data_IF_793208682098
#
_entry.id   IF_793208682098
#
_cell.length_a   1.000
_cell.length_b   1.000
_cell.length_c   1.000
_cell.angle_alpha   90.00
_cell.angle_beta   90.00
_cell.angle_gamma   90.00
#
_symmetry.space_group_name_H-M   'P 1'
#
loop_
_entity.id
_entity.type
_entity.pdbx_description
1 polymer ?
#
# COMPACT_ATOMS: atom_id res chain seq x y z
N UNK A 1 0.63 9.79 -19.09
CA UNK A 1 2.28 10.00 -18.71
C UNK A 1 2.29 10.00 -17.20
N UNK A 2 3.76 8.82 -16.86
CA UNK A 2 3.93 9.19 -15.28
C UNK A 2 4.81 9.63 -15.23
N UNK A 3 4.58 10.69 -14.21
CA UNK A 3 5.78 11.34 -13.32
C UNK A 3 5.73 11.01 -12.04
N UNK A 4 6.99 10.31 -12.19
CA UNK A 4 7.72 10.03 -10.56
C UNK A 4 8.64 10.87 -10.64
N UNK A 5 8.22 11.74 -9.58
CA UNK A 5 9.82 12.43 -8.80
C UNK A 5 10.76 10.83 -7.36
N UNK A 6 10.70 9.97 -7.93
CA UNK A 6 11.66 9.14 -7.50
C UNK A 6 13.14 9.73 -7.66
N UNK A 7 13.57 10.02 -6.73
CA UNK A 7 15.05 10.57 -6.22
C UNK A 7 16.03 9.30 -6.59
N UNK A 8 15.28 7.65 -6.97
CA UNK A 8 16.44 6.79 -7.17
C UNK A 8 16.14 6.18 -8.11
N UNK A 9 16.76 4.93 -8.65
CA UNK A 9 16.16 4.73 -10.12
C UNK A 9 15.94 3.39 -10.15
N UNK A 10 14.39 4.12 -9.96
CA UNK A 10 13.47 2.32 -10.37
C UNK A 10 13.22 1.88 -11.73
N UNK A 11 13.16 0.79 -11.95
CA UNK A 11 13.65 -0.29 -13.02
C UNK A 11 12.65 0.93 -13.80
N UNK A 12 12.86 1.19 -15.43
CA UNK A 12 11.86 1.20 -16.28
C UNK A 12 10.62 0.87 -16.72
N UNK A 13 11.02 -1.15 -16.66
CA UNK A 13 10.20 -2.17 -17.21
C UNK A 13 9.56 -2.55 -15.94
N UNK A 14 8.26 -2.05 -15.91
CA UNK A 14 7.27 -2.45 -14.40
C UNK A 14 6.82 -4.06 -14.21
N UNK A 15 7.48 -4.96 -15.19
CA UNK A 15 6.82 -6.24 -14.83
C UNK A 15 8.53 -6.82 -14.10
N UNK A 16 9.52 -6.06 -13.39
CA UNK A 16 10.50 -6.26 -12.37
C UNK A 16 10.07 -5.46 -11.58
N UNK A 17 9.56 -6.30 -10.41
CA UNK A 17 9.24 -6.04 -9.02
C UNK A 17 10.69 -5.70 -8.33
N UNK A 18 10.17 -4.75 -7.68
CA UNK A 18 11.46 -3.87 -6.36
C UNK A 18 11.36 -5.18 -5.25
N UNK A 19 10.67 -5.30 -4.91
CA UNK A 19 10.05 -5.65 -3.49
C UNK A 19 11.34 -7.31 -3.68
N UNK A 20 11.95 -7.69 -2.43
CA UNK A 20 12.40 -8.75 -2.58
C UNK A 20 11.40 -9.86 -2.37
N UNK A 21 11.68 -11.17 -2.52
CA UNK A 21 11.21 -12.36 -2.93
C UNK A 21 10.76 -12.53 -1.43
N UNK A 22 11.15 -12.17 -0.41
CA UNK A 22 10.99 -12.31 1.07
C UNK A 22 10.23 -11.88 1.84
N UNK A 23 9.69 -9.98 0.85
CA UNK A 23 8.89 -9.29 1.49
C UNK A 23 8.02 -9.49 2.10
N UNK A 24 7.71 -9.36 3.74
CA UNK A 24 6.24 -9.56 4.05
C UNK A 24 5.65 -8.44 4.78
N UNK A 25 4.47 -8.00 4.43
CA UNK A 25 3.40 -7.03 4.81
C UNK A 25 3.75 -7.32 6.48
N UNK A 26 4.10 -6.40 7.20
CA UNK A 26 3.64 -5.97 8.51
C UNK A 26 2.56 -5.44 9.53
N UNK A 27 2.70 -4.12 9.03
CA UNK A 27 1.03 -3.16 9.17
C UNK A 27 0.65 -2.77 7.57
N UNK A 28 -1.06 -2.12 8.27
CA UNK A 28 -1.59 -1.35 6.90
C UNK A 28 -1.73 -0.33 7.68
N UNK A 29 -2.13 0.78 6.97
CA UNK A 29 -2.75 2.05 7.43
C UNK A 29 -3.29 2.39 6.64
N UNK A 30 -4.47 2.53 7.40
CA UNK A 30 -5.98 3.14 6.07
C UNK A 30 -5.89 4.66 6.83
N UNK A 31 -5.86 5.53 5.40
CA UNK A 31 -5.45 7.11 5.76
C UNK A 31 -7.02 7.59 4.58
N UNK A 32 -7.72 8.58 5.06
CA UNK A 32 -8.44 9.51 4.32
C UNK A 32 -8.14 10.05 2.96
N UNK A 33 -9.11 9.75 2.00
CA UNK A 33 -8.48 10.82 0.52
C UNK A 33 -9.61 12.04 0.61
N UNK A 34 -9.05 12.48 -0.32
CA UNK A 34 -7.85 13.01 -0.90
C UNK A 34 -6.38 12.88 0.05
N UNK A 35 -5.60 12.47 -0.60
CA UNK A 35 -4.41 12.31 0.08
C UNK A 35 -3.38 13.43 -0.20
N UNK A 36 -3.62 14.32 1.27
CA UNK A 36 -2.41 15.30 1.23
C UNK A 36 -1.45 15.16 2.06
N UNK A 37 -0.35 15.44 1.31
CA UNK A 37 0.91 14.63 2.05
C UNK A 37 1.58 15.44 3.21
N UNK A 38 1.08 16.42 3.60
CA UNK A 38 1.10 17.65 4.79
C UNK A 38 0.87 17.37 5.68
N UNK A 39 -0.29 16.84 5.73
CA UNK A 39 -1.36 16.42 6.48
C UNK A 39 -1.95 15.12 6.77
N UNK A 40 -1.33 14.34 6.62
CA UNK A 40 -2.27 12.61 7.24
C UNK A 40 -2.99 12.66 7.64
N UNK A 41 -4.15 12.16 6.93
CA UNK A 41 -5.48 12.02 7.94
C UNK A 41 -5.43 10.74 8.16
N UNK A 42 -5.46 10.07 9.38
CA UNK A 42 -5.27 8.76 9.59
C UNK A 42 -6.82 7.94 10.04
N UNK A 43 -7.40 7.04 9.26
CA UNK A 43 -8.30 6.72 9.86
C UNK A 43 -7.83 5.13 11.22
N UNK A 44 -6.69 4.49 10.53
CA UNK A 44 -6.62 3.50 10.75
C UNK A 44 -5.49 3.33 10.80
N UNK A 45 -4.81 2.60 12.04
CA UNK A 45 -3.03 2.10 12.31
C UNK A 45 -2.48 1.01 12.45
N UNK A 46 -1.60 0.66 12.66
CA UNK A 46 -0.98 -0.79 12.83
C UNK A 46 -1.66 -1.86 12.65
N UNK A 47 -2.74 -2.24 11.50
CA UNK A 47 -3.13 -3.05 11.21
C UNK A 47 -2.45 -4.27 10.59
N UNK A 48 -2.84 -5.67 11.33
CA UNK A 48 -2.50 -6.78 10.62
C UNK A 48 -2.78 -7.19 9.63
N UNK A 49 -2.03 -7.82 8.96
CA UNK A 49 -2.37 -8.62 7.38
C UNK A 49 -3.90 -9.85 7.60
N UNK A 50 -3.85 -10.36 8.55
CA UNK A 50 -4.63 -11.13 8.74
C UNK A 50 -6.11 -10.06 9.36
N UNK A 51 -6.63 -9.11 10.12
CA UNK A 51 -7.08 -8.53 10.30
C UNK A 51 -7.77 -7.55 9.21
N UNK A 52 -7.10 -7.23 7.93
CA UNK A 52 -7.20 -6.32 7.01
C UNK A 52 -7.74 -7.29 5.91
N UNK A 53 -7.31 -8.47 5.71
CA UNK A 53 -8.00 -9.20 5.24
C UNK A 53 -9.37 -9.84 5.85
N UNK A 54 -9.66 -10.25 6.90
CA UNK A 54 -10.78 -10.74 7.16
C UNK A 54 -12.12 -9.61 7.39
N UNK A 55 -11.75 -7.82 7.70
CA UNK A 55 -12.58 -7.47 7.53
C UNK A 55 -13.03 -6.31 5.90
N UNK A 56 -12.08 -6.94 5.18
CA UNK A 56 -11.86 -5.72 3.70
C UNK A 56 -11.78 -6.70 2.35
N UNK A 57 -11.12 -7.68 2.32
CA UNK A 57 -11.30 -9.15 1.36
C UNK A 57 -11.73 -10.47 1.62
N UNK A 58 -12.85 -10.14 2.05
CA UNK A 58 -14.08 -11.15 2.59
C UNK A 58 -14.93 -10.63 1.80
N UNK A 59 -14.86 -10.27 0.30
CA UNK A 59 -16.24 -9.86 -0.53
C UNK A 59 -16.97 -11.65 -0.56
N UNK A 60 -18.51 -11.57 0.02
CA UNK A 60 -19.10 -12.48 -0.48
C UNK A 60 -19.23 -12.78 -1.70
N UNK A 61 -18.78 -14.61 -1.98
CA UNK A 61 -19.72 -15.37 -3.23
C UNK A 61 -20.99 -15.00 -2.50
N UNK A 62 -21.81 -14.21 -3.58
CA UNK A 62 -23.46 -14.43 -3.25
C UNK A 62 -24.12 -14.88 -5.12
#
# INVERSE_FOLDING_TARGET
GFSSSLSYGTSPDPSKSILPARAVIKTIQRIKGPFDPSKVEYIEKDLTWPDFKDRFLHNNKS
#
